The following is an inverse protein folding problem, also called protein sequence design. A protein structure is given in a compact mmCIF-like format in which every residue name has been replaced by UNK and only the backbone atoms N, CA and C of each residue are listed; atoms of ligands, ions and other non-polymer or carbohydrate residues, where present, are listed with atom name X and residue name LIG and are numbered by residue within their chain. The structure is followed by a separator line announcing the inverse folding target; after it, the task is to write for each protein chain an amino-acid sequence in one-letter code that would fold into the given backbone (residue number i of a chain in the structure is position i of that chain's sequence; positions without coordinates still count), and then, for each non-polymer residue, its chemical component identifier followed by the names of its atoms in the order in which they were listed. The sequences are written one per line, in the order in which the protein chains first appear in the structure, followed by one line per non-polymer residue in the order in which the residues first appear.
data_IF_532229472212
#
_entry.id   IF_532229472212
#
_cell.length_a   1.000
_cell.length_b   1.000
_cell.length_c   1.000
_cell.angle_alpha   90.00
_cell.angle_beta   90.00
_cell.angle_gamma   90.00
#
_symmetry.space_group_name_H-M   'P 1'
#
loop_
_entity.id
_entity.type
_entity.pdbx_description
1 polymer ?
#
# COMPACT_ATOMS: atom_id res chain seq x y z
N UNK A 1 -30.75 38.03 16.95
CA UNK A 1 -28.96 37.80 17.40
C UNK A 1 -29.93 36.87 18.26
N UNK A 2 -29.47 35.97 18.35
CA UNK A 2 -29.69 34.77 19.15
C UNK A 2 -29.36 34.95 20.36
N UNK A 3 -30.04 34.57 21.37
CA UNK A 3 -29.63 34.94 22.72
C UNK A 3 -28.35 34.10 23.03
N UNK A 4 -27.62 35.25 23.20
CA UNK A 4 -26.54 34.44 24.12
C UNK A 4 -26.95 33.86 25.37
N UNK A 5 -26.84 33.33 26.11
CA UNK A 5 -27.61 32.65 27.20
C UNK A 5 -25.89 32.50 28.28
N UNK A 6 -25.86 33.62 29.19
CA UNK A 6 -24.78 34.50 29.81
C UNK A 6 -24.23 33.03 30.78
N UNK A 7 -25.41 32.64 31.20
CA UNK A 7 -25.08 31.92 32.60
C UNK A 7 -24.22 30.37 32.43
N UNK A 8 -23.55 30.61 31.37
CA UNK A 8 -22.84 28.87 31.25
C UNK A 8 -21.59 28.86 30.21
N UNK A 9 -20.76 30.20 30.83
CA UNK A 9 -19.35 30.35 30.67
C UNK A 9 -18.96 28.45 30.83
N UNK A 10 -18.96 28.10 32.04
CA UNK A 10 -18.39 26.73 32.30
C UNK A 10 -18.93 25.54 31.14
N UNK A 11 -19.86 25.62 30.34
CA UNK A 11 -19.74 24.88 29.09
C UNK A 11 -19.24 24.79 28.19
N UNK A 12 -18.28 26.05 27.88
CA UNK A 12 -17.54 26.38 27.12
C UNK A 12 -16.03 25.78 27.12
N UNK A 13 -16.19 24.98 28.36
CA UNK A 13 -15.22 24.49 29.09
C UNK A 13 -13.82 25.30 28.72
N UNK A 14 -13.65 26.78 28.83
CA UNK A 14 -12.67 27.57 28.84
C UNK A 14 -11.59 27.05 29.11
N UNK A 15 -11.24 26.36 30.20
CA UNK A 15 -10.28 26.51 31.16
C UNK A 15 -9.50 24.49 30.37
N UNK A 16 -9.84 23.95 29.54
CA UNK A 16 -9.40 22.44 28.39
C UNK A 16 -8.98 23.15 27.31
N UNK A 17 -7.52 23.06 27.10
CA UNK A 17 -7.05 23.26 25.62
C UNK A 17 -7.99 22.73 24.77
N UNK A 18 -8.14 22.78 23.45
CA UNK A 18 -8.59 22.28 22.34
C UNK A 18 -7.79 21.85 21.32
N UNK A 19 -7.74 20.37 21.43
CA UNK A 19 -6.83 19.52 21.00
C UNK A 19 -7.41 18.55 19.74
N UNK A 20 -7.02 18.66 18.56
CA UNK A 20 -7.11 17.39 17.70
C UNK A 20 -6.14 16.04 17.58
N UNK A 21 -6.71 14.87 17.90
CA UNK A 21 -6.20 13.68 17.74
C UNK A 21 -4.96 13.91 16.61
N UNK A 22 -3.62 13.06 17.52
CA UNK A 22 -2.17 13.56 16.06
C UNK A 22 -2.58 12.20 15.72
N UNK A 23 -2.48 12.53 14.12
CA UNK A 23 -2.42 11.34 13.17
C UNK A 23 -0.58 11.50 12.76
N UNK A 24 0.11 10.56 13.11
CA UNK A 24 1.58 10.53 12.94
C UNK A 24 2.09 8.99 11.66
N UNK A 25 2.48 9.37 10.68
CA UNK A 25 3.32 8.99 9.89
C UNK A 25 4.36 9.26 9.46
N UNK A 26 5.40 8.57 9.40
CA UNK A 26 6.67 9.04 8.61
C UNK A 26 6.84 9.97 7.56
N UNK A 27 7.25 10.95 7.63
CA UNK A 27 7.37 12.11 6.60
C UNK A 27 5.70 12.82 6.45
N UNK A 28 4.41 12.66 7.20
CA UNK A 28 3.35 12.93 6.78
C UNK A 28 3.34 14.28 7.93
N UNK A 29 3.96 15.61 8.32
CA UNK A 29 3.61 16.18 9.47
C UNK A 29 3.34 17.66 8.14
N UNK A 30 3.95 17.61 7.50
CA UNK A 30 3.50 18.83 6.37
C UNK A 30 2.16 18.74 5.77
N UNK A 31 1.89 17.43 5.53
CA UNK A 31 0.50 17.42 4.70
C UNK A 31 -0.78 17.91 4.98
N UNK A 32 -1.30 18.04 4.19
CA UNK A 32 -2.81 18.40 4.41
C UNK A 32 -3.59 17.62 5.50
N UNK A 33 -4.97 18.55 6.12
CA UNK A 33 -5.35 17.10 6.37
C UNK A 33 -6.59 16.05 4.93
N UNK A 34 -6.65 16.62 4.53
CA UNK A 34 -7.10 15.95 3.11
C UNK A 34 -6.31 14.26 3.13
N UNK A 35 -4.99 14.77 2.97
CA UNK A 35 -4.27 13.84 2.80
C UNK A 35 -3.42 13.26 3.77
N UNK A 36 -3.79 13.44 4.81
CA UNK A 36 -3.68 13.04 6.00
C UNK A 36 -5.17 11.95 6.50
N UNK A 37 -6.14 12.24 5.65
CA UNK A 37 -6.76 11.61 6.31
C UNK A 37 -7.01 10.17 5.36
N UNK A 38 -6.63 10.00 3.66
CA UNK A 38 -6.66 9.27 2.87
C UNK A 38 -5.38 8.67 3.57
N UNK A 39 -4.99 8.75 4.07
CA UNK A 39 -3.24 8.22 4.45
C UNK A 39 -3.95 7.42 5.86
N UNK A 40 -4.12 8.10 7.01
CA UNK A 40 -4.72 7.39 8.06
C UNK A 40 -6.00 5.84 7.89
N UNK A 41 -6.62 5.77 6.51
CA UNK A 41 -7.43 5.23 6.07
C UNK A 41 -6.68 4.16 5.41
N UNK A 42 -5.46 4.11 4.75
CA UNK A 42 -4.80 3.38 4.12
C UNK A 42 -3.97 2.94 5.36
N UNK A 43 -3.19 3.36 6.40
CA UNK A 43 -2.39 3.07 7.48
C UNK A 43 -3.07 3.14 8.55
N UNK A 44 -3.30 1.91 9.36
CA UNK A 44 -4.16 1.69 10.54
C UNK A 44 -3.60 3.12 11.45
N UNK A 45 -4.65 3.63 12.15
CA UNK A 45 -3.73 4.75 13.04
C UNK A 45 -3.23 4.49 14.64
N UNK A 46 -3.52 3.13 15.06
CA UNK A 46 -3.43 2.08 16.25
C UNK A 46 -2.07 1.78 16.00
N UNK A 47 -1.64 0.79 14.99
CA UNK A 47 -0.70 0.00 14.69
C UNK A 47 0.15 0.97 14.03
N UNK A 48 -0.46 2.17 13.13
CA UNK A 48 0.81 3.38 11.98
C UNK A 48 1.04 1.77 11.13
N UNK A 49 0.51 0.91 10.56
CA UNK A 49 0.48 -0.21 9.49
C UNK A 49 -0.14 -0.48 8.86
N UNK A 50 -0.14 -0.84 7.50
CA UNK A 50 -1.26 -1.54 6.49
C UNK A 50 -0.87 -2.83 5.78
N UNK A 51 -2.03 -3.84 5.95
CA UNK A 51 -1.90 -5.25 5.29
C UNK A 51 -3.02 -4.70 3.78
N UNK A 52 -1.55 -4.11 2.61
CA UNK A 52 -2.86 -3.98 1.63
C UNK A 52 -2.26 -5.48 0.84
N UNK A 53 -3.62 -5.40 0.14
CA UNK A 53 -4.00 -7.24 -0.82
C UNK A 53 -3.64 -6.16 -1.81
N UNK A 54 -2.88 -6.69 -2.81
CA UNK A 54 -2.55 -6.32 -3.86
C UNK A 54 -3.00 -7.77 -5.38
N UNK A 55 -3.84 -6.96 -6.24
CA UNK A 55 -4.78 -7.59 -7.14
C UNK A 55 -4.39 -6.79 -8.95
N UNK A 56 -3.55 -5.99 -9.14
CA UNK A 56 -3.38 -4.99 -10.04
C UNK A 56 -2.64 -5.85 -11.28
N UNK A 57 -1.82 -6.87 -10.98
CA UNK A 57 -0.66 -7.35 -11.88
C UNK A 57 -1.76 -8.59 -12.88
N UNK A 58 -2.74 -8.60 -12.54
CA UNK A 58 -3.52 -9.48 -13.73
C UNK A 58 -3.65 -8.61 -14.89
N UNK A 59 -3.46 -7.25 -15.15
CA UNK A 59 -3.29 -6.13 -16.24
C UNK A 59 -2.34 -6.68 -17.15
N UNK A 60 -1.13 -7.09 -16.61
CA UNK A 60 0.02 -7.17 -17.20
C UNK A 60 -0.03 -8.62 -17.34
N UNK A 61 -0.28 -9.55 -16.67
CA UNK A 61 0.38 -10.47 -16.82
C UNK A 61 -1.44 -11.75 -17.33
N UNK A 62 -2.33 -11.11 -17.10
CA UNK A 62 -3.55 -11.47 -17.71
C UNK A 62 -4.19 -12.45 -16.30
N UNK A 63 -5.16 -13.11 -16.18
CA UNK A 63 -5.41 -14.03 -15.34
C UNK A 63 -4.72 -15.16 -14.58
N UNK A 64 -3.63 -15.11 -14.09
CA UNK A 64 -2.82 -15.61 -13.16
C UNK A 64 -3.57 -16.53 -11.92
N UNK A 65 -2.98 -17.71 -11.57
CA UNK A 65 -3.29 -18.29 -10.73
C UNK A 65 -3.90 -17.58 -9.25
N UNK A 66 -5.13 -17.90 -9.05
CA UNK A 66 -5.84 -16.82 -8.08
C UNK A 66 -6.41 -15.64 -8.57
N UNK A 67 -6.09 -15.56 -9.89
CA UNK A 67 -7.08 -14.14 -10.71
C UNK A 67 -7.31 -14.16 -11.67
N UNK A 68 -8.11 -15.65 -11.94
CA UNK A 68 -8.58 -15.73 -12.89
C UNK A 68 -10.31 -15.69 -12.40
N UNK A 69 -10.57 -16.02 -11.42
CA UNK A 69 -12.11 -15.39 -11.13
C UNK A 69 -12.24 -14.22 -9.50
N UNK A 70 -12.24 -13.12 -10.05
CA UNK A 70 -11.25 -12.07 -9.00
C UNK A 70 -12.82 -11.94 -8.04
N UNK A 71 -13.63 -12.48 -8.60
CA UNK A 71 -14.62 -12.07 -7.83
C UNK A 71 -15.41 -13.40 -6.52
N UNK A 72 -14.93 -14.53 -7.30
CA UNK A 72 -14.62 -15.51 -6.26
C UNK A 72 -13.33 -15.52 -5.59
N UNK A 73 -12.29 -15.51 -6.01
CA UNK A 73 -10.98 -15.79 -5.23
C UNK A 73 -10.44 -14.29 -4.40
N UNK A 74 -10.82 -13.36 -4.60
CA UNK A 74 -10.39 -12.26 -3.90
C UNK A 74 -11.47 -11.60 -3.09
N UNK A 75 -12.77 -11.88 -3.36
CA UNK A 75 -13.67 -11.46 -2.15
C UNK A 75 -13.41 -10.90 -1.23
N UNK A 76 -13.97 -12.89 -0.76
CA UNK A 76 -13.50 -13.42 0.42
C UNK A 76 -12.31 -13.02 1.70
N UNK A 77 -11.17 -12.77 0.83
CA UNK A 77 -9.98 -11.38 1.60
C UNK A 77 -10.47 -10.28 1.66
N UNK A 78 -11.39 -9.43 1.48
CA UNK A 78 -11.17 -8.15 0.97
C UNK A 78 -11.95 -7.48 2.77
N UNK A 79 -12.41 -9.01 4.22
CA UNK A 79 -13.00 -7.82 4.76
C UNK A 79 -11.49 -7.94 5.79
N UNK A 80 -10.56 -8.81 5.39
CA UNK A 80 -9.30 -8.88 6.14
C UNK A 80 -8.21 -7.72 5.49
N UNK A 81 -8.41 -7.25 4.48
CA UNK A 81 -7.36 -6.39 3.98
C UNK A 81 -7.79 -4.72 4.75
N UNK A 82 -6.86 -4.46 5.04
CA UNK A 82 -6.72 -2.48 4.79
C UNK A 82 -7.08 -1.96 3.85
N UNK A 83 -6.79 -1.90 3.10
CA UNK A 83 -6.57 -1.56 1.87
C UNK A 83 -6.40 -2.25 0.23
N UNK A 84 -6.85 -2.18 -0.45
CA UNK A 84 -7.04 -2.99 -1.88
C UNK A 84 -6.14 -2.13 -3.53
N UNK A 85 -4.95 -3.19 -3.69
CA UNK A 85 -3.89 -2.36 -4.52
C UNK A 85 -4.86 -3.00 -5.82
N UNK A 86 -5.34 -1.88 -6.85
CA UNK A 86 -5.73 -2.87 -7.91
C UNK A 86 -6.17 -1.84 -9.57
N UNK A 87 -6.48 -2.02 -10.04
CA UNK A 87 -6.75 -1.90 -11.55
C UNK A 87 -8.14 -1.08 -11.16
N UNK A 88 -8.77 0.31 -12.15
CA UNK A 88 -9.87 0.81 -12.36
C UNK A 88 -11.03 0.31 -12.74
N UNK A 89 -10.45 -1.14 -13.58
CA UNK A 89 -11.51 -2.35 -14.41
C UNK A 89 -11.82 -3.32 -13.26
N UNK A 90 -11.14 -3.66 -12.16
CA UNK A 90 -11.62 -5.06 -11.40
C UNK A 90 -12.28 -3.63 -10.08
N UNK A 91 -11.81 -2.67 -9.92
CA UNK A 91 -12.58 -1.37 -9.04
C UNK A 91 -13.93 -1.13 -9.56
N UNK A 92 -14.27 -1.40 -10.54
CA UNK A 92 -15.95 -0.95 -11.01
C UNK A 92 -16.77 -1.99 -11.75
N UNK A 93 -16.21 -3.61 -11.95
CA UNK A 93 -16.76 -4.60 -12.36
C UNK A 93 -17.18 -5.67 -11.00
N UNK A 94 -16.01 -5.52 -9.96
CA UNK A 94 -15.86 -7.05 -9.35
C UNK A 94 -16.17 -6.27 -7.61
N UNK A 95 -15.64 -5.36 -6.87
CA UNK A 95 -15.41 -4.61 -5.90
C UNK A 95 -16.91 -4.11 -5.45
N UNK A 96 -17.70 -4.23 -4.83
CA UNK A 96 -19.13 -4.26 -4.08
C UNK A 96 -18.59 -2.55 -3.82
N UNK A 97 -19.78 -1.41 -4.06
CA UNK A 97 -19.87 -0.11 -4.27
C UNK A 97 -20.26 0.09 -2.67
N UNK A 98 -20.57 -0.67 -1.83
CA UNK A 98 -20.32 -0.58 -0.25
C UNK A 98 -19.55 -0.76 0.14
N UNK A 99 -18.23 -0.72 -0.07
CA UNK A 99 -17.13 -1.61 0.57
C UNK A 99 -16.37 -0.42 1.15
N UNK A 100 -16.29 -0.17 2.38
CA UNK A 100 -15.63 0.27 3.54
C UNK A 100 -14.06 0.68 3.28
N UNK A 101 -13.52 -0.43 2.29
CA UNK A 101 -12.21 -0.54 1.93
C UNK A 101 -11.45 0.96 1.52
N UNK A 102 -10.02 1.06 2.01
CA UNK A 102 -8.91 1.91 1.04
C UNK A 102 -8.97 1.57 0.04
N UNK A 103 -8.81 2.58 -1.34
CA UNK A 103 -9.02 1.83 -2.71
C UNK A 103 -7.27 2.91 -3.06
N UNK A 104 -6.56 1.90 -3.47
CA UNK A 104 -4.73 2.30 -3.94
C UNK A 104 -5.00 2.00 -5.19
N UNK A 105 -5.59 3.17 -5.90
CA UNK A 105 -5.84 2.91 -8.03
C UNK A 105 -4.25 2.93 -8.74
N UNK A 106 -3.99 2.00 -9.37
CA UNK A 106 -2.83 1.67 -10.25
C UNK A 106 -3.56 2.68 -11.32
N UNK A 107 -2.67 3.51 -11.50
CA UNK A 107 -2.50 4.87 -12.21
C UNK A 107 -1.70 4.67 -13.50
N UNK A 108 -0.53 4.10 -13.47
CA UNK A 108 0.32 3.84 -13.97
C UNK A 108 0.35 2.80 -15.20
N UNK A 109 0.14 2.02 -16.23
CA UNK A 109 0.01 0.95 -17.30
C UNK A 109 0.82 1.23 -18.79
N UNK A 110 0.68 0.20 -19.46
CA UNK A 110 1.10 0.32 -20.72
C UNK A 110 1.20 -0.95 -21.47
N UNK A 111 2.53 -1.50 -21.20
CA UNK A 111 3.05 -2.79 -21.77
C UNK A 111 2.45 -3.97 -21.07
N UNK A 112 2.31 -4.91 -21.52
CA UNK A 112 2.29 -6.77 -20.71
C UNK A 112 4.08 -6.79 -20.79
N UNK A 113 3.75 -8.21 -20.13
CA UNK A 113 4.75 -9.43 -19.98
C UNK A 113 4.89 -10.13 -21.14
N UNK A 114 4.22 -9.72 -22.55
CA UNK A 114 5.14 -10.11 -23.62
C UNK A 114 6.11 -8.44 -24.55
N UNK A 115 6.08 -7.88 -23.57
CA UNK A 115 6.76 -6.30 -24.30
C UNK A 115 8.12 -6.06 -22.97
N UNK A 116 8.42 -5.07 -22.88
CA UNK A 116 9.28 -4.17 -21.59
C UNK A 116 8.39 -3.85 -21.17
N UNK A 117 8.44 -4.16 -19.47
CA UNK A 117 7.95 -3.86 -19.01
C UNK A 117 7.29 -2.19 -18.37
N UNK A 118 8.72 -1.48 -18.14
CA UNK A 118 8.94 -0.38 -18.05
C UNK A 118 8.40 0.71 -19.22
N UNK A 119 7.89 0.13 -19.94
CA UNK A 119 7.30 1.06 -20.89
C UNK A 119 5.92 0.96 -20.83
N UNK A 120 5.76 2.27 -19.59
CA UNK A 120 4.47 2.07 -18.90
C UNK A 120 4.12 3.79 -18.76
N UNK A 121 2.96 4.23 -19.46
CA UNK A 121 2.48 5.44 -19.20
C UNK A 121 1.65 5.56 -18.22
N UNK A 122 0.77 7.23 -17.53
CA UNK A 122 -0.16 7.32 -16.80
C UNK A 122 -1.50 7.13 -17.43
N UNK A 123 -1.96 5.95 -17.14
CA UNK A 123 -3.57 5.36 -17.59
C UNK A 123 -4.77 5.85 -17.46
N UNK A 124 -4.81 6.03 -16.50
CA UNK A 124 -5.76 6.83 -15.13
C UNK A 124 -5.24 8.22 -15.09
N UNK A 125 -6.25 9.24 -15.22
CA UNK A 125 -6.26 10.61 -14.98
C UNK A 125 -6.60 11.05 -13.12
N UNK A 126 -6.41 12.35 -13.15
CA UNK A 126 -6.75 12.88 -11.56
C UNK A 126 -8.54 12.44 -11.42
N UNK A 127 -8.96 13.16 -12.44
CA UNK A 127 -10.44 13.29 -12.45
C UNK A 127 -11.15 12.16 -12.05
N UNK A 128 -10.58 10.83 -13.10
CA UNK A 128 -11.43 9.68 -12.55
C UNK A 128 -10.93 8.85 -11.30
N UNK A 129 -10.19 9.41 -10.53
CA UNK A 129 -9.37 9.29 -9.37
C UNK A 129 -10.52 9.20 -8.54
N UNK A 130 -10.58 10.92 -8.25
CA UNK A 130 -11.42 11.28 -8.06
C UNK A 130 -13.03 10.95 -7.62
N UNK A 131 -13.23 10.28 -9.11
CA UNK A 131 -14.97 10.26 -9.23
C UNK A 131 -14.78 8.48 -8.87
N UNK A 132 -13.99 7.95 -8.47
CA UNK A 132 -13.75 6.79 -8.48
C UNK A 132 -13.35 6.67 -6.24
N UNK A 133 -13.28 7.74 -5.91
CA UNK A 133 -12.98 8.07 -4.60
C UNK A 133 -11.91 7.28 -3.36
N UNK A 134 -10.99 7.16 -4.68
CA UNK A 134 -9.68 6.56 -3.91
C UNK A 134 -8.86 6.91 -3.20
N UNK A 135 -8.13 6.26 -2.07
CA UNK A 135 -7.12 6.93 -1.50
C UNK A 135 -5.74 6.86 -1.76
N UNK A 136 -5.35 7.05 -3.00
CA UNK A 136 -4.37 6.67 -3.56
C UNK A 136 -3.94 6.64 -4.56
N UNK A 137 -3.38 7.30 -5.85
CA UNK A 137 -2.40 6.48 -6.86
C UNK A 137 -1.43 5.92 -6.69
N UNK A 138 -1.49 4.57 -7.70
CA UNK A 138 -0.16 3.79 -7.40
C UNK A 138 0.29 3.87 -8.82
N UNK A 139 1.72 4.23 -8.99
CA UNK A 139 2.39 4.36 -10.15
C UNK A 139 3.88 3.69 -9.79
N UNK A 140 4.00 2.97 -11.14
CA UNK A 140 5.20 1.59 -11.26
C UNK A 140 6.43 2.84 -11.82
N UNK A 141 7.97 2.53 -10.95
CA UNK A 141 8.95 3.11 -11.39
C UNK A 141 9.87 2.35 -11.63
N UNK A 142 10.71 2.46 -12.55
CA UNK A 142 11.63 1.69 -12.76
C UNK A 142 12.88 1.94 -13.33
N UNK A 143 13.56 2.02 -11.64
CA UNK A 143 14.96 2.49 -11.58
C UNK A 143 15.90 1.60 -12.74
N UNK A 144 16.78 1.91 -13.39
CA UNK A 144 18.04 1.59 -14.18
C UNK A 144 17.37 0.17 -15.08
N UNK A 145 15.48 0.96 -15.44
CA UNK A 145 15.21 -0.14 -16.34
C UNK A 145 15.53 1.30 -18.10
N UNK A 146 15.01 0.26 -19.41
CA UNK A 146 15.23 1.34 -20.42
C UNK A 146 14.30 2.45 -20.23
N UNK A 147 13.34 2.69 -19.75
CA UNK A 147 12.59 3.61 -19.54
C UNK A 147 12.37 4.48 -17.77
N UNK A 148 13.22 4.70 -17.50
CA UNK A 148 13.74 5.24 -16.08
C UNK A 148 12.92 6.65 -15.97
N UNK A 149 13.69 7.59 -16.98
CA UNK A 149 13.41 8.85 -16.95
C UNK A 149 11.77 8.59 -16.99
N UNK A 150 11.20 8.15 -18.08
CA UNK A 150 9.82 8.18 -17.93
C UNK A 150 8.89 7.71 -17.06
N UNK A 151 9.33 6.42 -16.32
CA UNK A 151 8.72 5.99 -15.20
C UNK A 151 8.63 7.07 -14.22
N UNK A 152 10.37 7.42 -13.83
CA UNK A 152 10.12 8.97 -12.95
C UNK A 152 9.39 9.98 -13.38
N UNK A 153 9.46 10.45 -14.48
CA UNK A 153 8.23 11.88 -14.46
C UNK A 153 6.78 11.39 -14.61
N UNK A 154 6.73 10.33 -14.67
CA UNK A 154 4.80 9.99 -14.80
C UNK A 154 4.75 9.54 -13.36
N UNK A 155 5.51 9.31 -12.13
CA UNK A 155 5.44 9.60 -10.69
C UNK A 155 5.47 11.26 -10.44
N UNK A 156 6.08 11.46 -11.08
CA UNK A 156 6.12 13.57 -9.96
C UNK A 156 5.05 13.89 -10.56
N UNK A 157 4.45 13.56 -12.14
CA UNK A 157 3.54 13.90 -12.54
C UNK A 157 2.29 13.71 -11.79
N UNK A 158 1.72 12.56 -10.94
CA UNK A 158 1.25 12.03 -10.32
C UNK A 158 1.09 12.75 -8.95
N UNK A 159 2.57 12.49 -8.33
CA UNK A 159 2.76 13.92 -7.12
C UNK A 159 2.17 15.28 -7.07
N UNK A 160 2.74 16.11 -8.21
CA UNK A 160 1.96 17.37 -8.36
C UNK A 160 0.47 17.51 -8.41
N UNK A 161 -0.33 16.10 -9.19
CA UNK A 161 -1.97 16.48 -9.19
C UNK A 161 -2.02 15.91 -7.86
N UNK A 162 -1.86 14.78 -7.48
CA UNK A 162 -2.10 14.25 -6.42
C UNK A 162 -1.67 15.61 -4.90
N UNK A 163 -0.95 16.17 -4.74
CA UNK A 163 -0.75 17.25 -3.95
C UNK A 163 -1.73 17.86 -4.13
N UNK A 164 -2.09 18.69 -5.31
CA UNK A 164 -3.33 19.41 -5.56
C UNK A 164 -4.76 19.42 -5.08
N UNK A 165 -4.70 18.04 -5.27
CA UNK A 165 -6.41 17.28 -4.68
C UNK A 165 -6.29 16.38 -3.34
N UNK A 166 -5.28 16.26 -2.68
CA UNK A 166 -4.93 15.82 -1.84
C UNK A 166 -5.20 14.22 -1.75
N UNK A 167 -4.63 13.49 -2.89
CA UNK A 167 -4.77 11.87 -2.92
C UNK A 167 -3.37 12.07 -3.01
N UNK A 168 -2.81 10.69 -2.34
CA UNK A 168 -1.26 10.33 -2.01
C UNK A 168 -1.12 9.51 -2.89
N UNK A 169 0.42 9.53 -3.74
CA UNK A 169 1.02 8.81 -4.31
C UNK A 169 1.99 7.62 -4.00
N UNK A 170 1.41 7.36 -4.36
CA UNK A 170 2.47 5.28 -3.72
C UNK A 170 3.61 5.21 -5.18
N UNK A 171 4.58 5.03 -4.77
CA UNK A 171 5.26 4.65 -6.08
C UNK A 171 5.91 3.08 -5.61
N UNK A 172 5.84 2.33 -6.56
CA UNK A 172 6.09 0.68 -6.66
C UNK A 172 7.21 0.86 -7.32
N UNK A 173 8.32 0.75 -6.45
CA UNK A 173 9.86 -0.03 -6.93
C UNK A 173 10.02 -1.36 -7.69
N UNK A 174 10.19 -0.99 -8.82
CA UNK A 174 10.27 -2.27 -9.96
C UNK A 174 11.46 -2.43 -10.60
N UNK A 175 11.97 -3.69 -10.36
CA UNK A 175 13.38 -4.02 -10.39
C UNK A 175 13.80 -4.51 -12.52
N UNK A 176 14.64 -3.63 -12.86
CA UNK A 176 14.92 -4.00 -13.99
C UNK A 176 15.30 -5.41 -14.19
N UNK A 177 15.17 -6.16 -15.18
CA UNK A 177 15.64 -7.48 -15.33
C UNK A 177 17.68 -7.98 -15.23
N UNK A 178 18.12 -6.59 -15.69
CA UNK A 178 19.17 -7.35 -14.83
C UNK A 178 20.24 -6.31 -13.56
N UNK A 179 19.15 -6.00 -13.48
CA UNK A 179 19.39 -5.22 -11.99
C UNK A 179 19.43 -6.48 -10.80
N UNK A 180 20.32 -6.53 -10.07
CA UNK A 180 20.50 -7.15 -8.28
C UNK A 180 19.96 -6.34 -7.76
N UNK A 181 18.76 -7.15 -6.86
CA UNK A 181 17.91 -6.81 -6.15
C UNK A 181 18.29 -7.12 -4.72
N UNK A 182 19.45 -6.24 -4.37
CA UNK A 182 19.90 -6.09 -3.13
C UNK A 182 19.37 -4.60 -2.40
N UNK A 183 20.10 -4.25 -0.83
CA UNK A 183 20.09 -3.49 -0.25
C UNK A 183 20.39 -1.71 -0.47
N UNK A 184 21.30 -2.20 -1.56
CA UNK A 184 22.09 -0.68 -2.22
C UNK A 184 21.26 -0.20 -3.07
N UNK A 185 20.68 -1.56 -4.13
CA UNK A 185 19.54 -0.92 -5.44
C UNK A 185 18.40 -0.48 -4.68
N UNK A 186 17.78 -0.93 -3.60
CA UNK A 186 16.33 -0.44 -3.03
C UNK A 186 17.06 0.55 -2.10
N UNK A 187 18.16 0.97 -1.74
CA UNK A 187 17.91 2.56 -1.27
C UNK A 187 18.25 3.67 -2.14
N UNK A 188 18.32 3.01 -3.06
CA UNK A 188 18.51 3.90 -4.53
C UNK A 188 17.17 4.51 -4.60
N UNK A 189 16.78 3.13 -5.43
CA UNK A 189 15.32 3.83 -6.48
C UNK A 189 14.13 4.13 -4.92
N UNK A 190 14.20 3.76 -3.80
CA UNK A 190 13.34 3.96 -2.72
C UNK A 190 14.02 5.22 -2.76
N UNK A 191 14.60 6.24 -2.60
CA UNK A 191 14.99 7.32 -1.89
C UNK A 191 15.16 8.60 -3.20
N UNK A 192 15.48 7.75 -4.51
CA UNK A 192 14.96 8.69 -5.68
C UNK A 192 13.25 9.08 -5.53
N UNK A 193 12.52 8.18 -5.45
CA UNK A 193 10.53 8.09 -5.57
C UNK A 193 10.42 9.24 -3.92
N UNK A 194 11.51 9.06 -3.05
CA UNK A 194 11.05 10.25 -1.89
C UNK A 194 11.46 10.96 -2.03
N UNK A 195 12.68 11.63 -2.80
CA UNK A 195 12.93 13.08 -2.65
C UNK A 195 12.18 13.21 -3.98
N UNK A 196 11.70 12.79 -4.93
CA UNK A 196 10.57 13.50 -5.91
C UNK A 196 9.37 13.62 -5.62
N UNK A 197 8.45 13.17 -4.39
CA UNK A 197 8.14 13.41 -3.42
C UNK A 197 6.67 12.25 -3.75
N UNK A 198 7.01 11.13 -3.55
CA UNK A 198 5.98 9.59 -3.23
C UNK A 198 6.21 10.53 -2.10
N UNK A 199 4.71 9.87 -1.50
CA UNK A 199 4.03 9.87 -0.02
C UNK A 199 4.35 8.96 0.97
N UNK A 200 4.24 7.68 -0.17
CA UNK A 200 5.06 6.16 0.59
C UNK A 200 5.07 5.31 -0.65
N UNK A 201 6.09 4.35 0.02
CA UNK A 201 7.07 3.48 -1.42
C UNK A 201 6.58 2.04 -1.48
N UNK A 202 6.55 1.17 -1.94
CA UNK A 202 6.18 -0.09 -2.02
C UNK A 202 7.61 -0.82 -2.71
N UNK A 203 8.61 -1.28 -1.93
CA UNK A 203 9.47 -2.11 -2.55
C UNK A 203 9.68 -3.85 -2.08
N UNK A 204 11.16 -4.11 -2.33
CA UNK A 204 10.87 -5.89 -1.79
C UNK A 204 11.80 -6.06 -0.59
N UNK A 205 11.51 -6.53 -0.29
CA UNK A 205 12.24 -7.24 0.97
C UNK A 205 13.77 -8.04 0.86
N UNK A 206 14.92 -7.56 1.25
CA UNK A 206 15.82 -8.02 1.00
C UNK A 206 16.52 -8.82 2.34
N UNK A 207 17.06 -9.84 2.57
CA UNK A 207 17.57 -10.45 3.46
C UNK A 207 18.44 -9.64 4.47
N UNK A 208 19.46 -9.12 3.95
CA UNK A 208 20.80 -7.85 4.35
C UNK A 208 20.31 -6.85 4.34
N UNK A 209 20.81 -5.61 5.52
CA UNK A 209 20.47 -5.15 5.06
C UNK A 209 19.03 -3.85 4.78
N UNK A 210 17.59 -4.85 5.15
CA UNK A 210 16.75 -4.19 4.61
C UNK A 210 16.37 -2.68 5.65
N UNK A 211 16.83 -3.17 6.83
CA UNK A 211 16.34 -1.62 7.82
C UNK A 211 17.47 -0.64 7.49
N UNK A 212 18.39 -0.69 6.68
CA UNK A 212 19.19 0.39 6.13
C UNK A 212 18.23 0.73 5.12
N UNK A 213 17.39 0.24 3.88
CA UNK A 213 16.79 0.67 3.08
C UNK A 213 15.37 1.50 3.75
N UNK A 214 15.03 1.20 4.89
CA UNK A 214 13.48 2.01 5.75
C UNK A 214 14.28 3.04 6.27
N UNK A 215 15.53 2.63 7.10
CA UNK A 215 16.16 3.88 7.42
C UNK A 215 16.44 5.37 6.82
N UNK A 216 17.16 4.37 5.72
CA UNK A 216 17.43 6.06 4.71
C UNK A 216 16.53 6.46 3.72
N UNK A 217 14.82 6.00 3.87
CA UNK A 217 14.16 6.42 3.16
C UNK A 217 13.25 7.32 4.09
N UNK A 218 12.78 8.49 3.66
CA UNK A 218 12.06 9.94 4.76
C UNK A 218 10.49 9.32 4.73
N UNK A 219 9.95 8.18 3.79
CA UNK A 219 8.72 7.98 3.95
C UNK A 219 8.48 6.99 4.30
N UNK A 220 6.99 6.58 4.44
CA UNK A 220 6.96 4.94 4.84
C UNK A 220 7.13 4.18 3.05
N UNK A 221 7.92 2.58 3.74
CA UNK A 221 7.84 1.97 3.02
C UNK A 221 6.93 0.57 3.60
N UNK A 222 6.12 0.09 2.42
CA UNK A 222 5.37 -1.13 2.35
C UNK A 222 5.92 -2.24 1.56
N UNK A 223 6.21 -3.79 2.20
CA UNK A 223 6.91 -4.42 1.68
C UNK A 223 6.40 -5.46 0.29
N UNK A 224 6.62 -5.55 -0.62
CA UNK A 224 5.81 -6.24 -1.93
C UNK A 224 6.40 -7.58 -1.61
N UNK A 225 5.50 -8.36 -1.47
CA UNK A 225 5.37 -9.93 -0.97
C UNK A 225 5.81 -10.79 -2.45
N UNK A 226 6.47 -10.46 -3.56
CA UNK A 226 7.20 -11.39 -4.57
C UNK A 226 6.54 -12.32 -5.07
N UNK A 227 7.34 -13.46 -5.91
CA UNK A 227 6.28 -14.71 -5.66
C UNK A 227 5.85 -15.33 -4.77
N UNK A 228 5.24 -16.57 -5.20
CA UNK A 228 4.46 -17.15 -4.08
C UNK A 228 5.52 -18.12 -3.46
N UNK A 229 5.54 -18.43 -1.89
CA UNK A 229 6.47 -18.95 -1.57
C UNK A 229 5.55 -19.56 -0.28
N UNK A 230 6.33 -20.60 0.26
CA UNK A 230 5.94 -21.46 1.63
C UNK A 230 5.22 -20.39 1.98
N UNK A 231 3.83 -20.44 3.32
CA UNK A 231 3.25 -19.34 4.37
C UNK A 231 4.42 -19.32 5.02
N UNK A 232 4.94 -19.92 5.69
CA UNK A 232 6.22 -19.85 7.31
C UNK A 232 6.95 -18.77 6.46
N UNK A 233 7.57 -19.34 4.97
CA UNK A 233 8.15 -18.06 4.67
C UNK A 233 8.17 -16.97 4.32
N UNK A 234 6.75 -16.61 4.09
CA UNK A 234 5.53 -15.63 3.77
C UNK A 234 5.51 -14.46 4.83
N UNK A 235 5.37 -15.46 5.77
CA UNK A 235 4.81 -14.92 7.31
C UNK A 235 6.16 -14.20 8.13
N UNK A 236 7.60 -15.35 7.96
CA UNK A 236 8.68 -14.82 8.20
C UNK A 236 9.46 -13.33 7.84
N UNK A 237 9.03 -13.20 6.02
CA UNK A 237 9.29 -12.01 5.46
C UNK A 237 8.68 -10.90 5.91
N UNK A 238 7.08 -11.07 6.26
CA UNK A 238 6.63 -10.06 6.58
C UNK A 238 6.77 -9.37 8.24
N UNK A 239 7.05 -10.94 8.88
CA UNK A 239 7.66 -10.01 10.40
C UNK A 239 8.80 -9.27 10.37
N UNK A 240 10.18 -10.32 9.64
CA UNK A 240 11.45 -9.48 9.20
C UNK A 240 11.07 -7.79 9.11
N UNK A 241 10.37 -7.71 7.90
CA UNK A 241 10.42 -6.62 7.26
C UNK A 241 9.51 -5.58 8.10
N UNK A 242 8.77 -5.91 8.78
CA UNK A 242 7.78 -5.11 10.23
C UNK A 242 9.00 -4.56 11.01
N UNK A 243 9.81 -5.46 11.49
CA UNK A 243 10.56 -5.54 12.32
C UNK A 243 12.26 -4.53 12.15
N UNK A 244 12.13 -4.37 10.53
CA UNK A 244 13.53 -3.67 10.09
C UNK A 244 12.53 -2.53 9.44
N UNK A 245 11.69 -1.57 10.28
CA UNK A 245 10.77 -0.61 9.69
C UNK A 245 10.12 -0.33 8.67
N UNK A 246 9.70 -1.56 8.36
CA UNK A 246 8.22 -1.28 7.27
C UNK A 246 7.08 -0.81 7.85
N UNK A 247 6.30 -0.06 7.64
CA UNK A 247 5.29 0.29 7.39
C UNK A 247 4.09 -0.58 7.20
N UNK A 248 4.33 -2.07 7.25
CA UNK A 248 3.16 -2.58 6.75
C UNK A 248 3.77 -3.73 5.38
N UNK A 249 2.74 -4.28 4.47
CA UNK A 249 2.95 -5.07 3.68
C UNK A 249 1.61 -4.43 2.67
N UNK A 250 1.98 -4.91 1.07
CA UNK A 250 1.38 -5.00 0.11
C UNK A 250 1.47 -6.01 -0.31
N UNK A 251 0.65 -7.45 -0.36
CA UNK A 251 0.91 -8.80 -1.00
C UNK A 251 -0.15 -8.89 -1.47
N UNK A 252 0.29 -10.04 -2.67
CA UNK A 252 -0.63 -10.39 -3.70
C UNK A 252 -0.70 -12.19 -3.58
N UNK A 253 0.03 -12.78 -4.50
CA UNK A 253 -0.07 -14.03 -4.44
C UNK A 253 0.63 -14.31 -3.48
N UNK A 254 1.36 -14.13 -2.32
CA UNK A 254 1.32 -15.27 -1.11
C UNK A 254 0.40 -15.51 -0.20
N UNK A 255 -0.84 -14.36 -1.11
CA UNK A 255 -2.33 -14.19 -0.35
C UNK A 255 -3.11 -15.27 -0.82
N UNK A 256 -3.48 -14.47 -1.96
CA UNK A 256 -4.54 -15.44 -2.89
C UNK A 256 -3.94 -17.19 -2.98
N UNK A 257 -2.93 -16.94 -3.51
CA UNK A 257 -2.41 -18.18 -3.96
C UNK A 257 -1.81 -19.15 -3.08
N UNK A 258 -2.39 -18.55 -1.85
CA UNK A 258 -2.37 -19.58 -0.42
C UNK A 258 -3.58 -20.83 -0.81
N UNK A 259 -3.34 -22.39 -0.41
CA UNK A 259 -4.23 -22.69 -0.10
C UNK A 259 -5.41 -22.64 0.41
N UNK A 260 -5.36 -21.59 1.90
CA UNK A 260 -6.43 -21.14 2.62
C UNK A 260 -6.31 -19.72 2.42
N UNK A 261 -6.43 -19.47 1.62
CA UNK A 261 -6.14 -17.68 1.11
C UNK A 261 -7.17 -16.53 2.49
N UNK A 262 -7.90 -17.07 3.11
CA UNK A 262 -8.65 -16.55 3.87
C UNK A 262 -8.21 -16.29 5.41
N UNK A 263 -7.67 -17.75 5.99
CA UNK A 263 -6.59 -18.30 6.76
C UNK A 263 -5.10 -17.29 6.36
N UNK A 264 -4.70 -16.84 5.58
CA UNK A 264 -3.45 -17.08 5.29
C UNK A 264 -3.54 -15.00 5.06
N UNK A 265 -4.37 -14.33 5.35
CA UNK A 265 -4.76 -12.93 5.08
C UNK A 265 -4.21 -12.60 6.51
N UNK A 266 -5.28 -13.41 7.72
CA UNK A 266 -5.65 -13.28 9.12
C UNK A 266 -4.66 -13.52 9.65
N UNK A 267 -3.31 -14.44 9.28
CA UNK A 267 -1.97 -14.76 9.82
C UNK A 267 -1.18 -13.48 9.47
N UNK A 268 -1.65 -12.96 8.03
CA UNK A 268 -0.97 -12.03 7.84
C UNK A 268 -0.93 -10.66 8.92
N UNK A 269 -1.83 -10.19 9.18
CA UNK A 269 -2.78 -9.33 9.81
C UNK A 269 -2.37 -9.47 11.04
N UNK A 270 -2.02 -10.76 11.87
CA UNK A 270 -1.54 -11.52 13.21
C UNK A 270 0.20 -10.79 13.16
N UNK A 271 0.34 -10.93 12.49
CA UNK A 271 2.19 -10.35 12.12
C UNK A 271 2.26 -8.72 11.80
N UNK A 272 1.54 -8.35 11.28
CA UNK A 272 1.67 -7.05 11.21
C UNK A 272 1.22 -5.78 11.99
N UNK A 273 -0.03 -6.16 12.42
CA UNK A 273 -0.75 -5.29 13.35
C UNK A 273 -0.33 -5.76 14.64
N UNK A 274 -0.16 -7.03 15.09
CA UNK A 274 -0.54 -7.49 16.27
C UNK A 274 1.34 -7.89 16.82
N UNK A 275 1.86 -7.86 15.80
CA UNK A 275 3.47 -7.97 15.83
C UNK A 275 3.96 -9.90 16.44
N UNK A 276 2.76 -10.65 16.27
CA UNK A 276 3.25 -12.22 16.37
C UNK A 276 4.00 -12.45 15.58
N UNK A 277 4.76 -13.25 16.13
CA UNK A 277 6.24 -13.91 15.56
C UNK A 277 5.40 -14.98 14.74
N UNK A 278 6.19 -15.51 13.78
CA UNK A 278 5.85 -16.39 12.22
C UNK A 278 5.36 -17.49 12.84
N UNK A 279 5.55 -18.18 13.82
CA UNK A 279 5.24 -19.40 14.83
C UNK A 279 3.78 -19.34 15.44
N UNK A 280 3.95 -18.50 15.29
CA UNK A 280 2.33 -18.24 16.17
C UNK A 280 1.20 -18.19 15.19
N UNK A 281 2.03 -16.88 13.91
CA UNK A 281 1.03 -16.68 13.26
C UNK A 281 0.32 -18.12 11.89
N UNK A 282 1.99 -18.36 12.03
CA UNK A 282 1.43 -19.86 11.41
C UNK A 282 0.72 -21.07 11.82
N UNK A 283 0.39 -20.81 13.04
CA UNK A 283 -0.14 -21.33 13.91
C UNK A 283 -1.65 -21.26 13.88
N UNK A 284 -1.91 -19.83 13.63
CA UNK A 284 -3.35 -19.39 13.55
C UNK A 284 -4.00 -20.10 11.61
N UNK A 285 -2.79 -19.78 11.12
CA UNK A 285 -3.30 -20.00 9.75
C UNK A 285 -3.79 -21.40 9.65
N UNK A 286 -2.97 -22.66 10.01
CA UNK A 286 -2.73 -23.57 10.58
C UNK A 286 -4.44 -23.98 10.66
N UNK A 287 -4.80 -23.46 11.90
CA UNK A 287 -6.13 -23.47 13.34
C UNK A 287 -7.15 -23.10 12.09
N UNK A 288 -7.43 -22.00 11.53
CA UNK A 288 -8.31 -21.58 10.51
C UNK A 288 -8.45 -22.27 9.09
N UNK A 289 -7.43 -22.88 8.99
CA UNK A 289 -7.73 -23.76 7.71
C UNK A 289 -8.35 -25.08 7.74
N UNK A 290 -8.50 -25.38 9.27
CA UNK A 290 -9.16 -26.85 9.50
C UNK A 290 -10.74 -26.16 10.20
N UNK A 291 -11.19 -25.23 9.88
CA UNK A 291 -12.73 -24.65 10.15
C UNK A 291 -13.48 -24.27 8.98
#
# INVERSE_FOLDING_TARGET
MPEMDEKKAEQFHTHIPQRAEPFFLKGCDSLDWGMKNRLSRIFNPESGRTVMLAIDHGYFQGPTSGLERVDINILPLVPYADTLMLTRGILRSIVPPSTSKSIVLRASGGASILKELSDEGIAVDIQDSIRLNVCAMAVQVFIGGEHEKESVLNMTRLVDLGTRYGIPTLAVTAVGKDMKRDARYFRLATRICAELGAHYIKTYYVEEGFETVTASCPVPIVMAGGKKIPEIEALTMAYRACQEGAAGVDMGRNIFQSEHSVAMIQAVRAVVHHNETPQKAFALYQELAHH
#
